data_IF_356005641414
#
_entry.id   IF_356005641414
#
_cell.length_a   1.000
_cell.length_b   1.000
_cell.length_c   1.000
_cell.angle_alpha   90.00
_cell.angle_beta   90.00
_cell.angle_gamma   90.00
#
_symmetry.space_group_name_H-M   'P 1'
#
loop_
_entity.id
_entity.type
_entity.pdbx_description
1 polymer ?
#
# COMPACT_ATOMS: atom_id res chain seq x y z
N UNK A 1 -8.17 -33.31 6.35
CA UNK A 1 -8.38 -31.60 5.99
C UNK A 1 -8.30 -31.63 8.17
N UNK A 2 -7.24 -31.92 8.48
CA UNK A 2 -6.27 -31.97 9.95
C UNK A 2 -6.56 -30.23 10.42
N UNK A 3 -7.27 -29.64 10.93
CA UNK A 3 -7.00 -28.00 11.60
C UNK A 3 -6.77 -28.59 12.69
N UNK A 4 -5.63 -27.82 12.88
CA UNK A 4 -4.91 -27.67 13.86
C UNK A 4 -4.57 -26.26 14.26
N UNK A 5 -6.31 -26.07 14.88
CA UNK A 5 -7.03 -24.78 15.67
C UNK A 5 -5.81 -24.71 17.27
N UNK A 6 -5.03 -24.62 17.19
CA UNK A 6 -4.46 -24.15 18.66
C UNK A 6 -4.75 -22.91 18.60
N UNK A 7 -5.81 -22.86 19.60
CA UNK A 7 -6.99 -21.71 19.94
C UNK A 7 -5.72 -20.32 21.49
N UNK A 8 -4.46 -20.76 20.93
CA UNK A 8 -3.53 -20.19 22.08
C UNK A 8 -2.69 -19.08 20.70
N UNK A 9 -3.87 -18.28 21.30
CA UNK A 9 -2.89 -16.93 20.09
C UNK A 9 -1.65 -16.06 20.11
N UNK A 10 -1.41 -16.71 21.18
CA UNK A 10 0.47 -15.95 21.09
C UNK A 10 1.30 -17.30 20.90
N UNK A 11 1.17 -18.67 20.58
CA UNK A 11 1.63 -19.33 19.68
C UNK A 11 1.66 -19.19 18.53
N UNK A 12 0.43 -18.88 18.14
CA UNK A 12 0.20 -18.93 16.68
C UNK A 12 0.72 -16.98 16.71
N UNK A 13 1.13 -16.21 17.35
CA UNK A 13 1.38 -14.89 16.84
C UNK A 13 3.00 -15.30 16.68
N UNK A 14 3.94 -16.25 17.96
CA UNK A 14 4.83 -16.28 17.66
C UNK A 14 5.94 -17.56 16.44
N UNK A 15 5.12 -17.92 15.91
CA UNK A 15 5.21 -18.65 15.13
C UNK A 15 4.91 -17.81 13.70
N UNK A 16 4.11 -17.21 13.44
CA UNK A 16 3.92 -16.09 12.54
C UNK A 16 5.18 -15.27 12.61
N UNK A 17 5.36 -14.61 13.71
CA UNK A 17 7.07 -13.79 14.03
C UNK A 17 7.99 -14.74 13.29
N UNK A 18 8.29 -15.96 13.94
CA UNK A 18 9.62 -16.79 13.50
C UNK A 18 9.80 -16.62 12.25
N UNK A 19 8.45 -17.00 11.50
CA UNK A 19 8.26 -17.22 9.55
C UNK A 19 8.39 -16.38 9.01
N UNK A 20 7.87 -15.47 9.48
CA UNK A 20 8.27 -13.90 8.36
C UNK A 20 9.49 -13.36 9.05
N UNK A 21 10.35 -13.69 9.83
CA UNK A 21 11.99 -13.75 10.22
C UNK A 21 12.52 -14.59 9.62
N UNK A 22 12.56 -16.01 9.54
CA UNK A 22 13.65 -16.49 9.14
C UNK A 22 12.99 -17.02 7.36
N UNK A 23 12.10 -16.93 7.25
CA UNK A 23 11.69 -17.97 5.88
C UNK A 23 12.22 -16.45 4.39
N UNK A 24 12.03 -15.51 5.16
CA UNK A 24 12.78 -14.83 3.71
C UNK A 24 13.89 -14.79 3.66
N UNK A 25 14.78 -14.53 4.61
CA UNK A 25 16.10 -15.02 4.37
C UNK A 25 16.39 -15.82 4.13
N UNK A 26 15.84 -17.28 4.38
CA UNK A 26 15.91 -18.46 3.89
C UNK A 26 15.83 -18.99 2.47
N UNK A 27 14.69 -17.89 1.53
CA UNK A 27 15.16 -17.95 0.50
C UNK A 27 15.34 -16.89 -0.02
N UNK A 28 16.27 -15.78 0.46
CA UNK A 28 17.18 -14.85 -0.69
C UNK A 28 18.76 -15.73 -0.17
N UNK A 29 18.99 -16.27 0.86
CA UNK A 29 20.40 -16.96 0.72
C UNK A 29 20.02 -17.98 -0.20
N UNK A 30 19.35 -18.95 -0.41
CA UNK A 30 19.08 -20.24 -1.10
C UNK A 30 18.65 -19.73 -2.53
N UNK A 31 17.73 -18.90 -3.35
CA UNK A 31 17.42 -18.41 -4.19
C UNK A 31 18.44 -17.05 -4.89
N UNK A 32 18.88 -16.56 -4.01
CA UNK A 32 19.44 -14.87 -4.14
C UNK A 32 20.62 -15.27 -3.90
N UNK A 33 21.29 -16.05 -4.58
CA UNK A 33 22.83 -16.27 -3.94
C UNK A 33 23.42 -15.24 -5.85
N UNK A 34 24.19 -14.89 -4.93
CA UNK A 34 25.02 -13.55 -5.80
C UNK A 34 25.59 -13.54 -7.63
N UNK A 35 24.82 -15.08 -7.85
CA UNK A 35 25.19 -14.94 -9.51
C UNK A 35 23.87 -14.78 -10.03
N UNK A 36 22.43 -14.80 -9.28
CA UNK A 36 21.39 -14.33 -10.25
C UNK A 36 20.49 -12.94 -9.98
N UNK A 37 21.04 -11.95 -10.91
CA UNK A 37 19.78 -11.37 -10.46
C UNK A 37 18.32 -11.21 -10.44
N UNK A 38 18.13 -12.13 -10.95
CA UNK A 38 16.59 -12.20 -11.20
C UNK A 38 16.47 -13.75 -10.65
N UNK A 39 15.22 -13.78 -9.95
CA UNK A 39 14.72 -14.91 -9.33
C UNK A 39 14.31 -16.09 -10.17
N UNK A 40 13.85 -15.86 -11.49
CA UNK A 40 13.03 -16.75 -12.71
C UNK A 40 14.55 -17.42 -13.19
N UNK A 41 15.48 -17.17 -12.94
CA UNK A 41 16.99 -17.57 -13.69
C UNK A 41 17.33 -18.58 -12.84
N UNK A 42 17.07 -18.65 -11.29
CA UNK A 42 17.39 -20.24 -11.04
C UNK A 42 16.45 -21.21 -11.05
N UNK A 43 17.50 -22.79 -11.83
CA UNK A 43 16.59 -23.63 -12.20
C UNK A 43 15.78 -24.09 -10.81
N UNK A 44 15.77 -24.27 -9.27
CA UNK A 44 15.53 -24.27 -8.05
C UNK A 44 13.94 -23.54 -8.19
N UNK A 45 14.18 -22.30 -8.75
CA UNK A 45 12.54 -21.65 -9.51
C UNK A 45 11.80 -22.19 -9.73
N UNK A 46 11.87 -23.31 -10.23
CA UNK A 46 10.23 -23.91 -10.72
C UNK A 46 9.54 -24.45 -9.79
N UNK A 47 10.31 -25.23 -8.68
CA UNK A 47 9.87 -26.07 -7.60
C UNK A 47 9.24 -25.24 -6.23
N UNK A 48 9.91 -23.67 -6.41
CA UNK A 48 9.92 -22.50 -4.88
C UNK A 48 8.72 -21.93 -5.16
N UNK A 49 8.64 -21.82 -6.64
CA UNK A 49 7.76 -20.90 -7.09
C UNK A 49 6.58 -20.95 -6.34
N UNK A 50 5.61 -22.19 -6.17
CA UNK A 50 4.40 -22.35 -5.53
C UNK A 50 4.43 -22.33 -4.45
N UNK A 51 5.71 -22.74 -3.76
CA UNK A 51 5.57 -22.79 -2.21
C UNK A 51 5.77 -21.00 -1.53
N UNK A 52 6.51 -20.23 -2.52
CA UNK A 52 6.66 -19.06 -2.45
C UNK A 52 5.26 -18.08 -2.61
N UNK A 53 5.03 -18.17 -3.50
CA UNK A 53 3.64 -17.56 -4.05
C UNK A 53 2.69 -18.16 -3.09
N UNK A 54 2.55 -19.21 -2.41
CA UNK A 54 1.39 -19.79 -1.17
C UNK A 54 1.72 -18.66 0.33
N UNK A 55 3.41 -18.64 0.22
CA UNK A 55 3.93 -18.30 1.37
C UNK A 55 3.50 -16.57 1.38
N UNK A 56 3.59 -16.34 0.26
CA UNK A 56 2.98 -14.79 -0.15
C UNK A 56 1.33 -14.34 0.37
N UNK A 57 0.66 -15.08 -0.80
CA UNK A 57 -1.14 -15.15 -0.35
C UNK A 57 -1.05 -15.06 1.10
N UNK A 58 -0.61 -15.99 2.14
CA UNK A 58 -0.93 -15.79 3.24
C UNK A 58 -0.61 -14.47 4.20
N UNK A 59 0.39 -13.98 3.64
CA UNK A 59 0.79 -12.83 4.30
C UNK A 59 -0.30 -11.75 3.95
N UNK A 60 -1.12 -11.75 2.65
CA UNK A 60 -2.13 -10.95 2.18
C UNK A 60 -3.07 -11.74 3.05
N UNK A 61 -3.44 -12.68 3.04
CA UNK A 61 -4.75 -13.12 3.82
C UNK A 61 -4.35 -12.64 5.48
N UNK A 62 -3.32 -12.66 6.01
CA UNK A 62 -3.08 -12.00 7.42
C UNK A 62 -3.20 -10.84 7.34
N UNK A 63 -3.17 -10.19 6.49
CA UNK A 63 -3.40 -8.89 6.55
C UNK A 63 -4.67 -8.30 5.94
N UNK A 64 -5.13 -8.94 5.30
CA UNK A 64 -6.53 -9.01 5.19
C UNK A 64 -7.77 -8.99 6.25
N UNK A 65 -7.30 -10.49 7.35
CA UNK A 65 -7.92 -11.18 7.98
C UNK A 65 -8.37 -9.93 9.49
N UNK A 66 -9.11 -9.70 9.69
CA UNK A 66 -9.75 -8.83 10.46
C UNK A 66 -9.95 -9.41 11.92
N UNK A 67 -8.73 -10.35 12.60
CA UNK A 67 -8.43 -10.65 13.39
C UNK A 67 -8.21 -10.23 14.88
N UNK A 68 -8.98 -9.42 15.62
CA UNK A 68 -9.08 -8.90 16.75
C UNK A 68 -7.55 -8.77 17.55
N UNK A 69 -7.34 -9.86 17.94
CA UNK A 69 -5.82 -10.64 18.32
C UNK A 69 -4.36 -10.54 17.93
N UNK A 70 -4.45 -9.99 16.13
CA UNK A 70 -3.31 -10.04 16.09
C UNK A 70 -2.75 -9.20 15.98
N UNK A 71 -1.55 -7.98 16.64
CA UNK A 71 -1.17 -6.96 15.89
C UNK A 71 -0.81 -6.76 14.97
N UNK A 72 -1.99 -6.32 13.73
CA UNK A 72 -1.20 -6.08 12.55
C UNK A 72 -0.03 -5.29 12.21
N UNK A 73 0.32 -4.11 13.14
CA UNK A 73 1.32 -3.38 13.37
C UNK A 73 2.79 -3.64 13.17
N UNK A 74 2.93 -5.10 14.32
CA UNK A 74 4.23 -5.59 14.33
C UNK A 74 4.15 -6.80 12.91
N UNK A 75 3.03 -7.16 12.33
CA UNK A 75 3.23 -7.66 11.35
C UNK A 75 3.95 -7.01 9.65
N UNK A 76 2.77 -6.15 9.79
CA UNK A 76 2.83 -5.04 9.06
C UNK A 76 5.04 -4.03 8.58
N UNK A 77 5.27 -4.43 9.92
CA UNK A 77 6.32 -3.89 10.29
C UNK A 77 7.73 -4.86 9.48
N UNK A 78 7.08 -6.03 9.69
CA UNK A 78 7.88 -7.45 9.91
C UNK A 78 7.87 -8.11 8.33
N UNK A 79 6.89 -7.56 7.27
CA UNK A 79 7.01 -7.70 6.28
C UNK A 79 8.08 -7.57 5.05
N UNK A 80 8.74 -6.44 5.14
CA UNK A 80 9.66 -5.53 4.76
C UNK A 80 10.94 -6.85 3.68
N UNK A 81 11.08 -7.86 4.51
CA UNK A 81 12.16 -8.83 3.69
C UNK A 81 11.53 -9.60 3.21
N UNK A 82 10.52 -9.49 2.92
CA UNK A 82 9.92 -10.65 2.16
C UNK A 82 9.38 -9.76 0.61
N UNK A 83 9.69 -8.42 0.31
CA UNK A 83 9.23 -7.62 -0.96
C UNK A 83 10.18 -7.83 -1.67
N UNK A 84 10.92 -8.35 -1.60
CA UNK A 84 11.75 -8.97 -2.90
C UNK A 84 11.44 -10.62 -3.46
N UNK A 85 10.73 -11.07 -2.93
CA UNK A 85 9.91 -12.03 -3.46
C UNK A 85 8.78 -12.03 -4.38
N UNK A 86 8.68 -10.39 -3.83
CA UNK A 86 7.07 -10.03 -4.79
C UNK A 86 7.79 -9.44 -6.35
N UNK A 87 8.67 -9.56 -6.44
CA UNK A 87 9.14 -8.82 -8.01
C UNK A 87 8.59 -9.80 -9.12
N UNK A 88 8.51 -11.35 -9.01
CA UNK A 88 7.74 -12.31 -9.96
C UNK A 88 6.37 -12.06 -10.34
N UNK A 89 5.65 -12.00 -8.70
CA UNK A 89 4.26 -11.89 -8.59
C UNK A 89 3.56 -10.64 -9.14
N UNK A 90 3.29 -10.09 -10.24
CA UNK A 90 2.77 -9.21 -10.35
C UNK A 90 1.10 -8.73 -9.67
N UNK A 91 0.29 -9.89 -10.10
CA UNK A 91 -0.76 -10.07 -9.25
C UNK A 91 -0.96 -10.02 -7.48
N UNK A 92 -0.13 -10.55 -6.94
CA UNK A 92 -0.14 -10.99 -5.54
C UNK A 92 0.99 -8.97 -5.29
N UNK A 93 1.48 -9.08 -5.89
CA UNK A 93 2.35 -7.40 -5.42
C UNK A 93 1.05 -6.48 -5.57
N UNK A 94 0.25 -6.64 -6.36
CA UNK A 94 -1.06 -5.16 -7.03
C UNK A 94 -1.69 -5.73 -5.30
N UNK A 95 -2.54 -6.84 -4.92
CA UNK A 95 -2.80 -7.55 -3.76
C UNK A 95 -2.45 -6.98 -2.42
N UNK A 96 -1.42 -6.99 -2.35
CA UNK A 96 -0.68 -6.65 -1.36
C UNK A 96 -0.89 -5.34 -1.06
N UNK A 97 -0.45 -4.27 -1.92
CA UNK A 97 -0.55 -3.19 -2.36
C UNK A 97 -1.96 -2.32 -2.33
N UNK A 98 -3.21 -2.93 -2.91
CA UNK A 98 -4.48 -2.83 -2.40
C UNK A 98 -4.77 -2.94 -0.54
N UNK A 99 -4.34 -4.22 -0.24
CA UNK A 99 -4.71 -4.01 1.00
C UNK A 99 -4.04 -3.29 2.19
N UNK A 100 -2.35 -2.83 1.88
CA UNK A 100 -1.72 -1.73 2.46
C UNK A 100 -2.47 -0.62 2.51
N UNK A 101 -3.14 -0.23 1.23
CA UNK A 101 -4.04 0.60 1.03
C UNK A 101 -5.14 1.27 1.82
N UNK A 102 -5.87 0.15 1.56
CA UNK A 102 -7.09 -0.46 2.69
C UNK A 102 -6.70 0.44 4.17
N UNK A 103 -5.66 -0.10 4.61
CA UNK A 103 -5.09 0.13 6.20
C UNK A 103 -4.79 1.88 6.05
N UNK A 104 -4.42 2.42 5.44
CA UNK A 104 -4.56 4.05 5.39
C UNK A 104 -5.60 4.97 6.30
N UNK A 105 -6.69 3.99 5.92
CA UNK A 105 -8.52 4.72 6.41
C UNK A 105 -8.19 4.00 7.95
N UNK A 106 -7.58 3.10 8.35
CA UNK A 106 -7.91 2.40 9.93
C UNK A 106 -7.76 3.68 10.88
N UNK A 107 -8.67 3.52 11.87
CA UNK A 107 -8.49 4.19 12.86
C UNK A 107 -7.27 4.15 13.76
N UNK A 108 -6.38 3.57 13.82
CA UNK A 108 -5.13 3.32 14.68
C UNK A 108 -4.55 4.13 13.77
N UNK A 109 -3.46 4.92 14.46
CA UNK A 109 -2.36 5.70 14.01
C UNK A 109 -1.19 4.89 13.42
N UNK A 110 -1.06 4.10 14.70
CA UNK A 110 0.30 3.08 14.79
C UNK A 110 -0.18 1.88 13.18
N UNK A 111 -1.10 1.71 12.99
CA UNK A 111 -1.35 1.13 11.65
C UNK A 111 -1.39 1.65 10.79
N UNK A 112 -1.97 2.50 10.68
CA UNK A 112 -1.55 3.58 9.26
C UNK A 112 -0.13 4.05 8.85
N UNK A 113 0.62 4.75 10.16
CA UNK A 113 2.17 4.63 9.57
C UNK A 113 3.06 3.34 9.64
N UNK A 114 2.84 2.27 9.67
CA UNK A 114 3.56 0.97 9.54
C UNK A 114 2.86 0.92 8.07
N UNK A 115 1.60 0.83 7.78
CA UNK A 115 1.73 0.56 6.42
C UNK A 115 1.53 1.58 5.32
N UNK A 116 2.04 2.88 5.75
CA UNK A 116 2.46 3.94 4.89
C UNK A 116 4.12 3.34 4.34
N UNK A 117 4.56 3.19 5.66
CA UNK A 117 6.39 3.08 6.18
C UNK A 117 6.07 1.86 4.78
N UNK A 118 5.53 0.34 5.28
CA UNK A 118 5.97 -0.79 4.49
C UNK A 118 5.42 -0.23 3.02
N UNK A 119 4.78 0.37 2.22
CA UNK A 119 4.11 1.10 1.11
C UNK A 119 5.56 1.59 0.58
N UNK A 120 5.89 2.61 1.53
CA UNK A 120 7.14 2.82 0.83
C UNK A 120 8.64 2.31 0.48
N UNK A 121 8.60 1.13 1.49
CA UNK A 121 10.10 0.19 1.33
C UNK A 121 9.98 -0.53 -0.05
N UNK A 122 8.37 -1.18 0.15
CA UNK A 122 7.99 -1.63 -1.26
C UNK A 122 8.22 -1.05 -2.85
N UNK A 123 7.80 -0.07 -2.43
CA UNK A 123 7.60 0.88 -3.77
C UNK A 123 9.67 1.34 -4.25
N UNK A 124 10.05 1.35 -3.27
CA UNK A 124 11.89 1.77 -3.52
C UNK A 124 12.87 0.58 -4.42
N UNK A 125 11.66 -0.91 -3.87
CA UNK A 125 11.70 -2.00 -4.46
C UNK A 125 11.36 -2.21 -5.90
N UNK A 126 9.92 -1.70 -5.75
CA UNK A 126 9.12 -2.08 -7.27
C UNK A 126 8.47 -0.78 -7.65
N UNK A 127 9.61 0.17 -8.16
CA UNK A 127 9.14 1.34 -8.69
C UNK A 127 7.56 1.43 -9.76
N UNK A 128 8.00 0.35 -10.46
CA UNK A 128 6.62 0.64 -11.71
C UNK A 128 5.65 0.58 -11.22
N UNK A 129 4.88 0.12 -9.43
CA UNK A 129 3.67 0.16 -8.88
C UNK A 129 3.88 1.66 -8.53
N UNK A 130 4.71 2.76 -8.38
CA UNK A 130 4.42 3.88 -8.18
C UNK A 130 2.99 4.43 -8.88
N UNK A 131 3.14 4.36 -9.78
CA UNK A 131 1.94 5.40 -10.39
C UNK A 131 0.29 4.22 -9.80
N UNK A 132 0.43 3.55 -9.80
CA UNK A 132 -0.67 3.03 -8.96
C UNK A 132 -0.89 3.30 -7.55
N UNK A 133 -0.02 3.00 -6.81
CA UNK A 133 -0.19 3.72 -5.49
C UNK A 133 -0.40 5.04 -5.04
N UNK A 134 0.05 5.49 -6.13
CA UNK A 134 -0.10 7.24 -6.07
C UNK A 134 -1.32 7.59 -6.23
N UNK A 135 -2.10 6.83 -7.30
CA UNK A 135 -3.41 7.72 -7.83
C UNK A 135 -4.43 6.63 -6.92
N UNK A 136 -4.36 5.68 -6.37
CA UNK A 136 -4.73 5.58 -4.79
C UNK A 136 -5.24 5.95 -3.96
N UNK A 137 -3.86 6.55 -3.32
CA UNK A 137 -3.75 7.65 -2.21
C UNK A 137 -4.37 8.58 -2.65
N UNK A 138 -4.55 9.19 -3.68
CA UNK A 138 -4.47 10.62 -4.07
C UNK A 138 -6.44 10.20 -3.96
N UNK A 139 -7.05 9.15 -4.45
CA UNK A 139 -8.19 8.36 -4.79
C UNK A 139 -9.06 8.55 -3.25
N UNK A 140 -8.39 8.35 -2.27
CA UNK A 140 -8.52 7.32 -0.64
C UNK A 140 -8.53 9.59 -0.44
N UNK A 141 -7.53 10.05 -0.48
CA UNK A 141 -7.55 12.07 0.30
C UNK A 141 -8.05 12.38 -0.10
N UNK A 142 -8.81 12.35 -1.37
CA UNK A 142 -10.28 12.93 -2.31
C UNK A 142 -11.55 12.51 -1.47
N UNK A 143 -11.48 10.84 -1.35
CA UNK A 143 -12.75 10.49 -0.88
C UNK A 143 -12.76 11.14 1.11
N UNK A 144 -11.54 10.59 1.46
CA UNK A 144 -11.63 11.02 3.16
C UNK A 144 -12.11 12.72 3.03
N UNK A 145 -12.07 13.50 2.33
CA UNK A 145 -12.23 14.99 1.88
C UNK A 145 -13.84 15.39 1.58
N UNK A 146 -14.28 14.62 0.92
CA UNK A 146 -15.75 14.52 0.61
C UNK A 146 -16.58 13.82 2.16
N UNK A 147 -16.57 13.25 2.57
CA UNK A 147 -17.39 12.34 3.38
C UNK A 147 -17.24 13.41 5.02
N UNK A 148 -16.45 14.17 5.21
CA UNK A 148 -16.07 14.69 6.56
C UNK A 148 -15.52 16.28 6.42
N UNK A 149 -16.49 17.10 6.62
CA UNK A 149 -16.06 18.66 6.57
C UNK A 149 -15.80 18.78 8.33
N UNK A 150 -15.99 17.86 9.06
CA UNK A 150 -15.64 17.92 10.66
C UNK A 150 -15.06 17.29 11.81
N UNK A 151 -14.75 15.74 10.93
CA UNK A 151 -14.56 14.45 12.12
C UNK A 151 -13.22 13.87 11.95
N UNK A 152 -11.74 14.35 11.01
CA UNK A 152 -11.28 13.29 10.79
C UNK A 152 -9.57 13.81 10.37
N UNK A 153 -9.19 15.24 11.00
CA UNK A 153 -8.26 15.64 11.06
C UNK A 153 -6.67 14.76 10.92
N UNK A 154 -7.00 14.15 11.84
CA UNK A 154 -5.89 13.18 11.44
C UNK A 154 -5.49 11.93 10.64
N UNK A 155 -6.83 12.00 9.89
CA UNK A 155 -6.56 11.02 8.57
C UNK A 155 -6.20 11.83 7.69
N UNK A 156 -6.51 12.96 7.61
CA UNK A 156 -6.22 14.21 6.57
C UNK A 156 -4.47 14.37 6.99
N UNK A 157 -4.41 14.65 7.99
CA UNK A 157 -2.61 14.61 8.18
C UNK A 157 -1.91 13.52 8.14
N UNK A 158 -2.22 12.84 8.31
CA UNK A 158 -1.70 11.31 7.93
C UNK A 158 -1.27 10.64 6.69
N UNK A 159 -2.85 10.75 5.89
CA UNK A 159 -2.63 10.99 4.34
C UNK A 159 -1.86 11.91 3.59
N UNK A 160 -1.69 12.76 3.97
CA UNK A 160 -1.29 13.99 3.42
C UNK A 160 0.54 13.61 4.10
N UNK A 161 0.70 13.45 4.97
CA UNK A 161 2.15 12.92 5.16
C UNK A 161 2.39 11.40 4.35
N UNK A 162 1.81 10.77 4.07
CA UNK A 162 1.89 9.89 3.26
C UNK A 162 2.49 10.16 2.15
N UNK A 163 1.75 11.11 1.39
CA UNK A 163 1.88 12.05 -0.11
C UNK A 163 3.09 12.26 -0.34
N UNK A 164 3.71 13.08 1.13
CA UNK A 164 5.22 13.83 1.14
C UNK A 164 6.43 12.17 1.65
N UNK A 165 5.84 11.24 1.76
CA UNK A 165 6.90 10.38 1.62
C UNK A 165 6.85 9.39 0.45
N UNK A 166 5.74 9.71 -0.80
CA UNK A 166 5.45 9.15 -1.79
C UNK A 166 6.52 9.86 -2.30
N UNK A 167 6.22 10.99 -2.49
CA UNK A 167 7.11 12.12 -2.99
C UNK A 167 8.46 11.97 -2.52
N UNK A 168 9.04 11.94 -1.66
CA UNK A 168 10.57 11.37 -1.19
C UNK A 168 11.07 9.79 -2.00
N UNK A 169 9.76 9.18 -2.30
CA UNK A 169 10.33 8.10 -2.95
C UNK A 169 10.27 7.63 -4.53
N UNK A 170 10.01 8.91 -5.19
CA UNK A 170 10.51 9.38 -6.50
C UNK A 170 9.69 10.97 -6.76
N UNK A 171 10.71 12.00 -6.27
CA UNK A 171 9.79 12.96 -6.95
C UNK A 171 9.38 13.33 -7.80
N UNK A 172 10.26 12.96 -9.17
CA UNK A 172 10.25 13.27 -10.79
C UNK A 172 8.62 12.36 -11.03
N UNK A 173 8.10 11.48 -10.73
CA UNK A 173 6.67 10.49 -11.12
C UNK A 173 5.52 11.34 -10.12
N UNK A 174 5.92 11.55 -9.32
CA UNK A 174 5.00 12.51 -8.24
C UNK A 174 5.07 13.65 -8.69
N UNK A 175 5.37 14.59 -9.20
CA UNK A 175 5.39 16.07 -9.75
C UNK A 175 4.98 16.15 -11.19
N UNK A 176 4.81 14.68 -12.14
CA UNK A 176 4.23 14.64 -12.91
C UNK A 176 3.12 14.22 -13.10
N UNK A 177 2.33 13.30 -12.08
CA UNK A 177 0.99 12.89 -12.12
C UNK A 177 0.81 14.02 -11.14
N UNK A 178 0.79 15.01 -9.85
CA UNK A 178 0.36 16.01 -9.38
C UNK A 178 0.17 17.50 -10.57
N UNK A 179 1.47 17.80 -11.27
CA UNK A 179 1.07 18.76 -12.56
C UNK A 179 -0.40 18.19 -13.36
N UNK A 180 -0.24 16.94 -13.86
CA UNK A 180 -1.54 16.22 -14.96
C UNK A 180 -2.36 16.48 -13.97
N UNK A 181 -2.80 16.27 -13.33
CA UNK A 181 -4.03 16.08 -12.27
C UNK A 181 -4.53 17.85 -12.19
N UNK A 182 -3.36 18.37 -12.10
CA UNK A 182 -3.69 20.16 -11.58
C UNK A 182 -4.21 20.89 -13.20
N UNK A 183 -3.56 19.92 -14.18
CA UNK A 183 -4.18 20.48 -15.53
C UNK A 183 -5.63 19.88 -16.19
N UNK A 184 -5.80 18.88 -15.45
CA UNK A 184 -7.18 18.45 -15.54
C UNK A 184 -8.02 19.06 -15.10
N UNK A 185 -7.83 19.38 -13.96
CA UNK A 185 -8.41 19.82 -13.19
C UNK A 185 -8.81 21.46 -13.66
N UNK A 186 -7.64 22.23 -13.88
CA UNK A 186 -8.19 23.19 -14.57
C UNK A 186 -8.73 23.17 -15.80
N UNK A 187 -8.26 22.49 -16.74
CA UNK A 187 -9.32 22.26 -18.23
C UNK A 187 -10.85 21.69 -17.71
N UNK A 188 -11.56 21.23 -16.59
CA UNK A 188 -12.46 20.67 -16.63
C UNK A 188 -13.42 22.30 -15.86
N UNK A 189 -12.52 22.66 -15.16
CA UNK A 189 -13.52 24.17 -14.71
C UNK A 189 -13.17 24.67 -15.49
N UNK A 190 -12.45 25.07 -16.43
CA UNK A 190 -12.41 26.32 -17.42
C UNK A 190 -13.76 25.71 -18.26
N UNK A 191 -13.28 24.25 -18.71
CA UNK A 191 -15.29 23.87 -19.53
C UNK A 191 -16.48 24.18 -19.21
N UNK A 192 -16.67 23.73 -17.57
CA UNK A 192 -17.57 23.74 -16.84
C UNK A 192 -18.03 25.44 -16.67
N UNK A 193 -17.25 26.21 -16.87
CA UNK A 193 -17.64 27.55 -16.21
C UNK A 193 -18.13 28.08 -18.44
N UNK A 194 -17.27 27.69 -19.34
CA UNK A 194 -17.93 28.16 -21.03
C UNK A 194 -19.13 27.45 -21.03
N UNK A 195 -19.15 26.24 -20.36
CA UNK A 195 -20.73 25.72 -20.73
C UNK A 195 -21.76 26.35 -19.45
N UNK A 196 -21.54 27.22 -19.22
CA UNK A 196 -22.79 28.14 -18.21
C UNK A 196 -23.11 26.85 -17.12
N UNK A 197 -22.54 25.81 -17.05
CA UNK A 197 -23.46 24.51 -16.44
C UNK A 197 -23.57 24.94 -14.96
N UNK A 198 -24.16 25.44 -13.93
CA UNK A 198 -24.53 25.57 -12.86
C UNK A 198 -24.35 24.25 -11.89
N UNK A 199 -24.45 23.46 -12.54
CA UNK A 199 -24.42 22.31 -12.14
C UNK A 199 -22.99 21.44 -11.63
N UNK A 200 -22.06 21.87 -12.86
CA UNK A 200 -20.63 21.22 -12.75
C UNK A 200 -19.87 22.54 -12.22
N UNK A 201 -20.13 23.25 -12.14
CA UNK A 201 -19.70 24.51 -11.07
C UNK A 201 -19.26 24.26 -9.90
N UNK A 202 -20.64 24.18 -9.68
CA UNK A 202 -21.36 23.96 -8.26
C UNK A 202 -20.51 22.57 -7.48
N UNK A 203 -20.40 21.46 -8.45
CA UNK A 203 -19.64 20.38 -8.59
C UNK A 203 -18.14 20.30 -8.13
N UNK A 204 -18.01 21.45 -9.14
CA UNK A 204 -16.28 21.80 -9.12
C UNK A 204 -16.24 22.39 -7.14
N UNK A 205 -17.27 23.27 -7.19
CA UNK A 205 -17.00 23.90 -5.87
C UNK A 205 -17.52 23.11 -4.71
N UNK A 206 -18.31 21.69 -5.11
CA UNK A 206 -18.26 21.36 -4.04
C UNK A 206 -16.65 20.21 -3.79
N UNK A 207 -16.17 20.36 -3.84
CA UNK A 207 -14.61 20.89 -3.81
C UNK A 207 -14.39 21.27 -2.12
N UNK A 208 -15.14 21.34 -1.46
CA UNK A 208 -15.31 21.80 0.36
C UNK A 208 -14.35 23.35 0.47
N UNK A 209 -14.25 24.20 -0.05
CA UNK A 209 -13.62 25.46 0.15
C UNK A 209 -12.12 25.17 0.38
N UNK A 210 -11.23 25.04 -0.61
CA UNK A 210 -9.81 25.25 -0.01
C UNK A 210 -9.53 24.43 1.08
N UNK A 211 -9.07 22.75 1.40
CA UNK A 211 -9.17 22.21 2.05
C UNK A 211 -7.76 22.72 3.39
N UNK A 212 -6.97 23.34 3.00
CA UNK A 212 -5.62 24.26 3.51
C UNK A 212 -5.33 25.37 2.83
N UNK A 213 -5.86 26.44 3.36
CA UNK A 213 -5.49 27.97 2.98
C UNK A 213 -5.43 28.39 4.56
N UNK A 214 -5.04 27.37 5.34
CA UNK A 214 -4.25 27.66 6.58
C UNK A 214 -3.25 26.99 6.87
#
# INVERSE_FOLDING_TARGET
KVSFATKNYEVIKRVISVNLKHVPLFLQTNLIEKQYKHLHLNPKWKIFKVYVSSYLSSIIQIISSPVPSLDVHLFITRISPSFLLYHTFCDLSKSLLNNLLLLFTDESELIRSAAMDSTADFLKLHPRFFSLVLKKSFDLYCASYKQTIYQNDEIIKSLTANVLTLVSVNSVMAYQFIFENLRINARTLRDALSLKNKKISKDFYNWKMLGTFD
#
